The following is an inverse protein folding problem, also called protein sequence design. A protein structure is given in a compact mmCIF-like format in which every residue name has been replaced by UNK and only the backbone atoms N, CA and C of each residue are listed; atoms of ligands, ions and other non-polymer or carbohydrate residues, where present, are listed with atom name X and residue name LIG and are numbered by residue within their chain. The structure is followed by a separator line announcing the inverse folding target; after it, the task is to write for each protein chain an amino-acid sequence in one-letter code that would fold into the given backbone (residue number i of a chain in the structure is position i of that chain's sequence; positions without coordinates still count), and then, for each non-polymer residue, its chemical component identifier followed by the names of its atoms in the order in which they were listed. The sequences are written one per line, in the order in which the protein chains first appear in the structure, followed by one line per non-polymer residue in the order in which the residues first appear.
data_IF_887348957303
#
_entry.id   IF_887348957303
#
_cell.length_a   1.000
_cell.length_b   1.000
_cell.length_c   1.000
_cell.angle_alpha   90.00
_cell.angle_beta   90.00
_cell.angle_gamma   90.00
#
_symmetry.space_group_name_H-M   'P 1'
#
loop_
_entity.id
_entity.type
_entity.pdbx_description
1 polymer ?
#
# COMPACT_ATOMS: atom_id res chain seq x y z
N UNK A 1 84.57 -14.92 8.47
CA UNK A 1 83.97 -15.63 8.21
C UNK A 1 82.86 -15.22 7.26
N UNK A 2 82.46 -14.79 6.53
CA UNK A 2 82.12 -15.51 4.90
C UNK A 2 81.01 -16.26 5.28
N UNK A 3 79.92 -15.81 4.95
CA UNK A 3 79.21 -16.37 3.82
C UNK A 3 78.03 -15.54 2.85
N UNK A 4 77.83 -14.98 1.64
CA UNK A 4 77.06 -14.57 1.28
C UNK A 4 75.98 -15.28 0.82
N UNK A 5 74.74 -13.80 0.38
CA UNK A 5 72.90 -14.88 -0.20
C UNK A 5 72.36 -14.24 -0.87
N UNK A 6 72.75 -14.34 -1.83
CA UNK A 6 71.90 -14.06 -3.09
C UNK A 6 70.08 -12.93 -2.47
N UNK A 7 70.14 -12.55 -3.49
CA UNK A 7 69.17 -11.50 -3.33
C UNK A 7 67.97 -12.15 -4.82
N UNK A 8 66.99 -12.53 -4.42
CA UNK A 8 65.49 -12.53 -5.65
C UNK A 8 65.09 -11.46 -5.85
N UNK A 9 64.66 -11.11 -7.19
CA UNK A 9 64.42 -9.69 -7.68
C UNK A 9 62.28 -9.51 -7.57
N UNK A 10 62.03 -8.73 -6.75
CA UNK A 10 60.44 -8.34 -6.49
C UNK A 10 59.73 -8.93 -7.72
N UNK A 11 58.79 -9.72 -7.19
CA UNK A 11 57.38 -9.29 -7.52
C UNK A 11 56.51 -7.87 -7.44
N UNK A 12 56.28 -7.51 -8.47
CA UNK A 12 55.54 -6.08 -8.14
C UNK A 12 53.93 -6.55 -8.03
N UNK A 13 52.94 -5.77 -7.17
CA UNK A 13 51.91 -6.13 -6.87
C UNK A 13 50.79 -5.71 -7.93
N UNK A 14 50.20 -6.54 -9.03
CA UNK A 14 48.90 -6.29 -9.63
C UNK A 14 47.96 -5.60 -8.70
N UNK A 15 47.52 -4.08 -8.83
CA UNK A 15 46.85 -3.95 -9.04
C UNK A 15 45.51 -4.33 -9.38
N UNK A 16 44.81 -5.26 -8.60
CA UNK A 16 43.14 -5.83 -9.53
C UNK A 16 42.70 -4.56 -9.25
N UNK A 17 42.21 -4.02 -9.96
CA UNK A 17 41.35 -2.55 -10.49
C UNK A 17 40.21 -3.43 -10.44
N UNK A 18 39.32 -3.52 -9.44
CA UNK A 18 37.91 -3.15 -9.73
C UNK A 18 37.36 -2.52 -10.20
N UNK A 19 37.28 -2.53 -11.35
CA UNK A 19 36.16 -1.95 -12.41
C UNK A 19 34.61 -1.90 -11.17
N UNK A 20 34.46 -0.86 -10.39
CA UNK A 20 33.04 -0.96 -10.20
C UNK A 20 32.58 -0.31 -11.28
N UNK A 21 31.52 -1.14 -11.80
CA UNK A 21 30.49 -0.36 -13.12
C UNK A 21 29.61 0.05 -12.00
N UNK A 22 30.04 1.36 -12.22
CA UNK A 22 28.54 2.04 -11.88
C UNK A 22 27.62 1.99 -13.25
N UNK A 23 26.54 1.45 -13.03
CA UNK A 23 25.67 0.70 -14.08
C UNK A 23 24.92 1.70 -13.82
N UNK A 24 24.85 2.71 -15.29
CA UNK A 24 24.90 3.76 -16.58
C UNK A 24 23.30 3.05 -16.51
N UNK A 25 22.20 3.73 -15.47
CA UNK A 25 20.85 3.71 -16.00
C UNK A 25 20.61 3.88 -17.79
N UNK A 26 20.76 2.44 -18.25
CA UNK A 26 20.00 2.77 -19.38
C UNK A 26 19.16 3.48 -20.12
N UNK A 27 19.39 4.63 -20.70
CA UNK A 27 18.04 5.21 -21.08
C UNK A 27 16.41 4.79 -21.77
N UNK A 28 16.66 3.94 -21.82
CA UNK A 28 16.08 2.59 -22.68
C UNK A 28 14.97 2.28 -22.04
N UNK A 29 12.88 2.18 -22.33
CA UNK A 29 12.22 0.84 -21.40
C UNK A 29 12.69 0.02 -21.36
N UNK A 30 12.38 -0.64 -20.51
CA UNK A 30 12.95 -2.40 -20.39
C UNK A 30 11.59 -3.31 -21.20
N UNK A 31 11.25 -4.24 -21.73
CA UNK A 31 10.22 -5.18 -22.55
C UNK A 31 9.27 -5.01 -21.97
N UNK A 32 9.27 -5.41 -20.59
CA UNK A 32 8.38 -5.08 -19.56
C UNK A 32 7.51 -3.99 -19.38
N UNK A 33 8.45 -2.76 -19.46
CA UNK A 33 7.74 -1.96 -18.95
C UNK A 33 7.08 -1.17 -20.25
N UNK A 34 7.46 -1.58 -21.65
CA UNK A 34 7.07 -1.24 -22.94
C UNK A 34 5.92 -1.98 -23.06
N UNK A 35 5.85 -3.15 -22.70
CA UNK A 35 3.97 -4.07 -22.85
C UNK A 35 3.62 -3.39 -21.93
N UNK A 36 3.92 -2.87 -20.73
CA UNK A 36 2.70 -2.55 -19.72
C UNK A 36 1.89 -1.25 -20.44
N UNK A 37 2.75 -0.04 -20.34
CA UNK A 37 2.30 0.76 -21.17
C UNK A 37 1.27 0.55 -22.69
N UNK A 38 1.57 -0.42 -23.42
CA UNK A 38 0.91 -0.58 -24.55
C UNK A 38 -0.57 -1.54 -24.23
N UNK A 39 -0.54 -1.43 -22.87
CA UNK A 39 -1.76 -2.31 -22.31
C UNK A 39 -2.63 -1.53 -21.82
N UNK A 40 -1.67 -0.92 -20.76
CA UNK A 40 -2.60 0.63 -19.79
C UNK A 40 -3.52 1.10 -21.37
N UNK A 41 -2.46 1.56 -22.26
CA UNK A 41 -3.00 2.59 -23.29
C UNK A 41 -4.07 1.91 -24.00
N UNK A 42 -4.79 0.90 -24.24
CA UNK A 42 -5.60 -0.04 -24.69
C UNK A 42 -5.98 -0.41 -23.65
N UNK A 43 -6.16 -0.52 -22.92
CA UNK A 43 -7.38 -0.98 -21.75
C UNK A 43 -8.30 0.64 -21.82
N UNK A 44 -9.50 0.06 -21.46
CA UNK A 44 -10.72 1.21 -21.48
C UNK A 44 -11.33 0.95 -19.73
N UNK A 45 -11.25 0.01 -19.40
CA UNK A 45 -11.26 0.07 -17.85
C UNK A 45 -10.44 -0.75 -16.96
N UNK A 46 -10.01 -0.08 -16.16
CA UNK A 46 -8.91 0.15 -15.50
C UNK A 46 -8.95 -0.42 -14.38
N UNK A 47 -9.08 -1.02 -13.10
CA UNK A 47 -8.74 -1.61 -11.79
C UNK A 47 -7.86 -1.37 -11.29
N UNK A 48 -7.52 -0.47 -10.27
CA UNK A 48 -6.15 -0.25 -9.57
C UNK A 48 -6.40 -0.99 -8.19
N UNK A 49 -5.80 -1.68 -7.86
CA UNK A 49 -5.54 -1.88 -6.35
C UNK A 49 -4.24 -1.52 -5.74
N UNK A 50 -4.37 -0.59 -4.71
CA UNK A 50 -3.53 -0.37 -4.11
C UNK A 50 -3.10 -0.60 -2.42
N UNK A 51 -1.69 -0.93 -1.98
CA UNK A 51 -1.21 -1.10 -1.04
C UNK A 51 -0.46 -0.35 0.17
N UNK A 52 0.40 -0.59 0.78
CA UNK A 52 0.37 0.32 1.86
C UNK A 52 2.00 0.58 1.27
N UNK A 53 2.57 -0.16 0.59
CA UNK A 53 3.88 0.65 -0.08
C UNK A 53 3.74 1.97 -1.07
N UNK A 54 2.59 2.08 -1.71
CA UNK A 54 2.20 3.31 -1.82
C UNK A 54 2.40 4.90 -1.18
N UNK A 55 1.91 4.40 0.11
CA UNK A 55 1.98 5.64 1.29
C UNK A 55 3.27 5.57 1.89
N UNK A 56 4.65 4.80 1.64
CA UNK A 56 5.68 5.10 2.64
C UNK A 56 6.44 6.45 2.20
N UNK A 57 6.29 6.50 0.94
CA UNK A 57 6.58 8.25 0.42
C UNK A 57 6.27 9.36 1.27
N UNK A 58 5.14 8.45 1.79
CA UNK A 58 3.86 10.29 2.52
C UNK A 58 4.62 10.15 3.74
N UNK A 59 5.36 9.18 4.46
CA UNK A 59 5.77 9.19 5.82
C UNK A 59 5.19 8.00 6.68
N UNK A 60 3.55 7.15 6.03
CA UNK A 60 3.24 6.33 6.69
C UNK A 60 4.26 4.63 6.39
N UNK A 61 4.46 4.15 7.76
CA UNK A 61 4.78 2.97 7.60
C UNK A 61 4.11 1.40 6.92
N UNK A 62 4.46 0.93 6.07
CA UNK A 62 4.26 -0.07 6.11
C UNK A 62 3.90 -0.70 7.46
N UNK A 63 3.08 -2.82 6.80
CA UNK A 63 2.71 -3.63 7.91
C UNK A 63 4.42 -4.54 8.47
N UNK A 64 4.64 -4.40 6.95
CA UNK A 64 5.49 -5.82 6.57
C UNK A 64 6.89 -5.81 6.00
N UNK A 65 6.98 -4.68 5.20
CA UNK A 65 8.48 -4.60 4.69
C UNK A 65 9.70 -4.60 5.79
N UNK A 66 11.07 -4.11 5.48
CA UNK A 66 11.66 -4.44 6.20
C UNK A 66 11.63 -2.92 7.54
N UNK A 67 10.65 -2.11 7.07
CA UNK A 67 10.58 -1.11 8.30
C UNK A 67 9.68 -0.94 8.69
N UNK A 68 8.59 -1.70 8.34
CA UNK A 68 7.07 -2.08 8.56
C UNK A 68 6.90 -2.09 9.92
N UNK A 69 5.68 -1.60 10.27
CA UNK A 69 5.50 -1.93 11.77
C UNK A 69 5.21 -3.24 12.71
N UNK A 70 4.20 -4.21 12.06
CA UNK A 70 4.94 -5.39 12.59
C UNK A 70 6.20 -5.98 12.97
N UNK A 71 7.04 -5.82 11.58
CA UNK A 71 8.19 -6.02 11.44
C UNK A 71 8.87 -5.36 12.68
N UNK A 72 8.64 -4.33 13.05
CA UNK A 72 9.38 -3.80 14.20
C UNK A 72 9.12 -4.19 15.60
N UNK A 73 7.69 -4.27 15.67
CA UNK A 73 7.09 -4.83 17.03
C UNK A 73 5.76 -5.41 16.68
N UNK A 74 6.52 -6.68 17.15
CA UNK A 74 5.45 -8.03 16.39
C UNK A 74 4.48 -7.88 17.76
N UNK A 75 4.36 -6.95 18.72
CA UNK A 75 3.03 -6.81 19.74
C UNK A 75 1.92 -6.00 19.29
N UNK A 76 2.34 -5.00 18.13
CA UNK A 76 1.85 -4.22 17.09
C UNK A 76 0.22 -4.61 16.57
N UNK A 77 0.72 -6.15 16.24
CA UNK A 77 -0.20 -6.88 15.12
C UNK A 77 -1.43 -6.39 16.21
N UNK A 78 -1.40 -7.13 17.67
CA UNK A 78 -2.29 -7.20 18.64
C UNK A 78 -3.76 -6.50 18.44
N UNK A 79 -2.69 -4.93 18.29
CA UNK A 79 -3.42 -3.88 18.28
C UNK A 79 -4.48 -3.69 17.38
N UNK A 80 -4.76 -4.57 15.98
CA UNK A 80 -4.98 -5.08 14.59
C UNK A 80 -6.15 -6.02 14.62
N UNK A 81 -5.93 -6.41 15.78
CA UNK A 81 -6.99 -7.75 16.15
C UNK A 81 -8.30 -7.55 16.97
N UNK A 82 -9.50 -7.95 16.38
CA UNK A 82 -11.01 -7.29 16.51
C UNK A 82 -11.50 -8.25 18.16
N UNK A 83 -10.33 -9.19 18.32
CA UNK A 83 -10.48 -10.48 19.11
C UNK A 83 -10.11 -9.28 20.65
N UNK A 84 -8.85 -9.06 20.58
CA UNK A 84 -8.03 -8.39 21.31
C UNK A 84 -8.64 -6.92 22.11
N UNK A 85 -9.16 -6.19 21.07
CA UNK A 85 -9.58 -5.15 20.95
C UNK A 85 -11.11 -5.01 21.74
N UNK A 86 -12.00 -5.87 21.40
CA UNK A 86 -13.13 -6.17 22.05
C UNK A 86 -12.94 -6.70 23.53
N UNK A 87 -12.14 -7.36 23.66
CA UNK A 87 -11.84 -8.83 25.11
C UNK A 87 -11.10 -7.20 26.43
N UNK A 88 -10.00 -6.53 25.97
CA UNK A 88 -8.94 -5.73 26.50
C UNK A 88 -9.13 -4.76 26.35
N UNK A 89 -9.33 -3.83 27.35
CA UNK A 89 -9.53 -2.41 27.69
C UNK A 89 -8.38 -1.40 27.53
N UNK A 90 -7.03 -2.16 28.12
CA UNK A 90 -5.92 -1.68 27.74
C UNK A 90 -5.78 -1.68 26.67
N UNK A 91 -6.00 -3.24 25.44
CA UNK A 91 -5.50 -2.89 23.97
C UNK A 91 -6.09 -1.54 23.46
N UNK A 92 -7.84 -1.29 23.91
CA UNK A 92 -8.57 -0.61 23.09
C UNK A 92 -7.76 1.03 23.82
N UNK A 93 -7.52 1.55 24.81
CA UNK A 93 -6.40 2.66 25.31
C UNK A 93 -5.13 2.86 24.24
N UNK A 94 -4.23 1.68 24.34
CA UNK A 94 -2.92 1.64 23.05
C UNK A 94 -3.70 2.08 21.61
N UNK A 95 -4.55 1.29 21.34
CA UNK A 95 -4.87 1.59 19.79
C UNK A 95 -5.91 3.31 19.74
N UNK A 96 -6.08 3.64 21.00
CA UNK A 96 -6.48 5.08 20.71
C UNK A 96 -5.21 6.08 20.87
N UNK A 97 -4.59 5.78 21.58
CA UNK A 97 -3.34 6.24 21.88
C UNK A 97 -2.35 6.48 20.53
N UNK A 98 -2.65 5.04 20.02
CA UNK A 98 -1.64 5.07 18.72
C UNK A 98 -2.58 5.68 17.49
N UNK A 99 -3.54 5.72 17.70
CA UNK A 99 -4.59 6.56 16.50
C UNK A 99 -4.28 8.20 16.91
N UNK A 100 -4.20 8.84 17.60
CA UNK A 100 -3.89 10.03 17.90
C UNK A 100 -2.72 10.03 18.03
N UNK A 101 -1.77 9.75 17.81
CA UNK A 101 -0.26 9.44 17.48
C UNK A 101 0.24 9.50 16.11
N UNK A 102 -0.47 8.90 15.21
CA UNK A 102 -0.24 8.68 14.12
C UNK A 102 0.34 9.66 12.96
N UNK A 103 1.50 9.17 12.35
CA UNK A 103 1.61 9.73 11.12
C UNK A 103 0.78 10.67 9.97
N UNK A 104 -0.26 9.75 9.80
CA UNK A 104 -1.20 10.07 8.98
C UNK A 104 -1.94 11.29 8.96
N UNK A 105 -2.12 11.84 10.02
CA UNK A 105 -2.39 13.31 10.53
C UNK A 105 -1.96 14.24 9.47
N UNK A 106 -0.44 14.14 9.40
CA UNK A 106 0.07 15.09 8.67
C UNK A 106 0.99 14.99 7.71
N UNK A 107 0.50 13.51 6.67
CA UNK A 107 0.86 13.05 5.84
C UNK A 107 0.06 13.79 4.90
N UNK A 108 0.64 13.76 3.65
CA UNK A 108 0.53 14.67 2.44
C UNK A 108 0.44 13.59 1.33
N UNK A 109 -0.48 13.49 0.23
CA UNK A 109 -0.66 12.48 -0.82
C UNK A 109 1.35 12.56 -1.14
N UNK A 110 1.51 11.73 -2.16
CA UNK A 110 3.64 11.47 -2.53
C UNK A 110 2.70 11.41 -3.68
N UNK A 111 3.58 11.25 -4.40
CA UNK A 111 3.77 11.48 -6.44
C UNK A 111 3.06 10.39 -6.86
N UNK A 112 2.85 8.96 -5.96
CA UNK A 112 2.19 7.72 -6.51
C UNK A 112 0.76 8.14 -6.25
N UNK A 113 -0.13 8.62 -5.41
CA UNK A 113 -1.27 9.07 -5.28
C UNK A 113 -1.88 10.07 -6.60
N UNK A 114 -0.97 11.40 -6.74
CA UNK A 114 -0.98 12.70 -7.53
C UNK A 114 -1.02 11.66 -8.80
N UNK A 115 -0.15 10.76 -9.40
CA UNK A 115 -0.07 10.25 -10.85
C UNK A 115 -1.86 9.46 -11.20
N UNK A 116 -2.02 8.71 -9.85
CA UNK A 116 -3.38 8.02 -10.16
C UNK A 116 -4.64 8.75 -10.33
N UNK A 117 -4.54 9.96 -9.42
CA UNK A 117 -5.84 10.73 -9.36
C UNK A 117 -5.69 11.60 -11.04
N UNK A 118 -4.32 11.88 -11.55
CA UNK A 118 -4.39 12.40 -12.74
C UNK A 118 -4.92 11.31 -13.71
N UNK A 119 -4.14 10.03 -13.44
CA UNK A 119 -4.46 9.31 -14.33
C UNK A 119 -6.39 8.87 -14.69
N UNK A 120 -7.06 9.52 -13.29
CA UNK A 120 -8.65 8.79 -13.17
C UNK A 120 -9.04 10.39 -14.17
N UNK A 121 -8.73 11.29 -14.14
CA UNK A 121 -9.33 12.11 -15.41
C UNK A 121 -9.13 11.96 -17.22
N UNK A 122 -8.40 10.61 -17.25
CA UNK A 122 -8.89 10.50 -18.37
C UNK A 122 -9.71 9.06 -18.69
N UNK A 123 -10.74 9.18 -17.73
CA UNK A 123 -11.76 7.87 -17.26
C UNK A 123 -11.84 6.99 -17.79
N UNK A 124 -10.59 6.29 -18.30
CA UNK A 124 -10.15 5.12 -18.07
C UNK A 124 -9.88 3.88 -16.97
N UNK A 125 -9.65 5.12 -15.52
CA UNK A 125 -9.45 3.97 -14.11
C UNK A 125 -10.81 4.54 -13.93
N UNK A 126 -11.53 3.00 -14.17
CA UNK A 126 -13.03 3.01 -13.39
C UNK A 126 -13.02 2.57 -11.92
N UNK A 127 -12.26 1.88 -11.39
CA UNK A 127 -12.33 1.53 -10.06
C UNK A 127 -10.95 1.66 -9.17
N UNK A 128 -10.32 2.70 -8.31
CA UNK A 128 -9.36 1.83 -7.49
C UNK A 128 -9.68 1.88 -6.08
N UNK A 129 -9.82 0.36 -5.96
CA UNK A 129 -9.55 -0.34 -4.82
C UNK A 129 -8.49 -0.23 -3.69
N UNK A 130 -8.91 0.50 -2.33
CA UNK A 130 -6.96 0.72 -1.49
C UNK A 130 -7.42 -0.40 -0.47
N UNK A 131 -6.50 -1.27 -0.29
CA UNK A 131 -5.99 -1.40 1.11
C UNK A 131 -5.93 -0.10 2.34
N UNK A 132 -5.34 0.80 1.91
CA UNK A 132 -5.14 2.29 2.75
C UNK A 132 -6.21 2.43 3.37
N UNK A 133 -5.77 2.80 4.99
CA UNK A 133 -6.96 3.36 5.60
C UNK A 133 -6.52 4.83 5.79
N UNK A 134 -6.02 5.57 4.87
CA UNK A 134 -5.32 6.87 5.35
C UNK A 134 -5.76 8.04 4.61
N UNK A 135 -6.71 7.70 4.00
CA UNK A 135 -7.45 9.18 2.52
C UNK A 135 -6.62 9.56 1.82
N UNK A 136 -5.61 9.24 1.72
CA UNK A 136 -4.50 10.15 0.79
C UNK A 136 -4.43 9.88 -0.72
N UNK A 137 -5.46 9.12 -1.27
CA UNK A 137 -6.17 9.00 -2.70
C UNK A 137 -7.22 10.11 -2.62
N UNK A 138 -8.19 10.46 -1.73
CA UNK A 138 -8.93 11.09 -1.81
C UNK A 138 -8.05 12.47 -1.54
N UNK A 139 -7.54 12.76 -0.51
CA UNK A 139 -6.83 13.87 -0.28
C UNK A 139 -5.92 14.43 -1.94
N UNK A 140 -5.70 13.34 -2.90
CA UNK A 140 -5.00 13.24 -4.08
C UNK A 140 -5.51 13.99 -5.41
N UNK A 141 -7.36 14.29 -4.97
CA UNK A 141 -7.86 14.63 -5.82
C UNK A 141 -8.86 12.90 -6.28
N UNK A 142 -8.71 11.78 -6.01
CA UNK A 142 -9.01 10.64 -6.78
C UNK A 142 -10.41 10.72 -5.93
N UNK A 143 -11.72 10.80 -6.76
CA UNK A 143 -13.03 10.79 -6.80
C UNK A 143 -13.47 9.60 -5.92
N UNK A 144 -14.28 10.04 -4.17
CA UNK A 144 -14.71 8.96 -3.52
C UNK A 144 -15.70 8.22 -4.15
N UNK A 145 -16.19 8.45 -5.22
CA UNK A 145 -17.08 7.39 -5.90
C UNK A 145 -16.65 5.86 -6.92
N UNK A 146 -15.51 6.18 -6.77
CA UNK A 146 -14.14 5.46 -7.57
C UNK A 146 -13.33 4.71 -6.83
N UNK A 147 -13.53 5.29 -5.47
CA UNK A 147 -12.04 4.98 -4.00
C UNK A 147 -13.27 3.95 -3.35
N UNK A 148 -12.69 3.05 -3.43
CA UNK A 148 -13.12 1.78 -2.41
C UNK A 148 -11.51 1.43 -1.62
N UNK A 149 -12.34 1.95 0.05
CA UNK A 149 -11.52 2.11 1.31
C UNK A 149 -11.81 0.41 1.41
N UNK A 150 -11.19 -1.09 0.89
CA UNK A 150 -11.76 -1.67 1.53
C UNK A 150 -11.53 -2.36 2.39
N UNK A 151 -10.30 -1.80 3.19
CA UNK A 151 -10.15 -2.22 4.43
C UNK A 151 -10.99 -0.72 5.96
N UNK A 152 -11.49 -0.02 5.00
CA UNK A 152 -12.37 1.32 5.69
C UNK A 152 -11.22 2.29 6.17
N UNK A 153 -11.26 2.91 6.75
CA UNK A 153 -11.03 4.90 6.96
C UNK A 153 -10.37 4.93 8.44
N UNK A 154 -9.21 5.01 8.68
CA UNK A 154 -8.89 5.83 9.96
C UNK A 154 -9.21 7.44 10.39
N UNK A 155 -10.04 8.21 9.05
CA UNK A 155 -10.66 9.27 9.29
C UNK A 155 -11.37 9.41 10.12
N UNK A 156 -12.64 8.57 10.22
CA UNK A 156 -13.93 8.18 10.90
C UNK A 156 -13.58 7.15 12.07
N UNK A 157 -14.65 7.43 12.85
CA UNK A 157 -15.08 6.34 14.20
C UNK A 157 -16.47 5.55 14.30
N UNK A 158 -16.46 4.92 13.90
CA UNK A 158 -18.12 3.63 14.16
C UNK A 158 -18.07 3.49 15.86
N UNK A 159 -19.52 3.21 16.00
CA UNK A 159 -19.26 2.16 17.03
C UNK A 159 -19.92 0.85 16.84
N UNK A 160 -19.39 -0.39 17.05
CA UNK A 160 -20.04 -1.95 17.30
C UNK A 160 -20.61 -2.20 17.42
N UNK A 161 -21.73 -1.65 18.32
CA UNK A 161 -22.86 -1.68 18.39
C UNK A 161 -24.32 -1.02 18.26
N UNK A 162 -23.87 -0.20 17.40
CA UNK A 162 -25.22 0.72 16.67
C UNK A 162 -24.72 1.44 15.25
N UNK A 163 -25.72 2.58 15.06
CA UNK A 163 -25.29 3.13 13.51
C UNK A 163 -24.78 4.46 14.24
N UNK A 164 -23.92 4.61 15.35
CA UNK A 164 -23.45 6.01 15.50
C UNK A 164 -21.98 5.61 14.89
N UNK A 165 -21.49 7.21 13.70
CA UNK A 165 -20.24 7.30 13.01
C UNK A 165 -20.38 8.38 13.12
N UNK A 166 -19.11 8.97 13.48
CA UNK A 166 -18.62 10.81 12.92
C UNK A 166 -16.86 10.30 12.89
N UNK A 167 -16.29 11.81 12.47
CA UNK A 167 -15.31 12.11 12.10
C UNK A 167 -14.36 11.92 13.33
N UNK A 168 -13.17 11.14 12.91
CA UNK A 168 -12.27 10.87 14.23
C UNK A 168 -11.45 11.84 15.04
N UNK A 169 -11.55 12.89 14.74
CA UNK A 169 -11.24 14.15 15.28
C UNK A 169 -12.42 14.34 16.40
N UNK A 170 -13.57 14.26 16.38
CA UNK A 170 -14.35 14.65 17.28
C UNK A 170 -13.97 13.77 19.14
N UNK A 171 -13.34 12.29 18.67
CA UNK A 171 -13.04 11.34 18.93
C UNK A 171 -11.64 11.45 19.79
N UNK A 172 -10.56 12.19 19.12
CA UNK A 172 -9.66 12.83 19.40
C UNK A 172 -9.39 13.59 20.51
N UNK A 173 -10.62 14.74 19.80
CA UNK A 173 -10.65 16.30 21.20
C UNK A 173 -11.59 15.25 22.73
N UNK A 174 -12.16 13.70 22.56
CA UNK A 174 -12.30 13.71 23.84
C UNK A 174 -11.27 13.16 24.51
N UNK A 175 -9.90 12.35 23.36
CA UNK A 175 -8.88 11.86 24.17
C UNK A 175 -8.05 12.97 24.59
N UNK A 176 -8.45 14.39 24.37
CA UNK A 176 -7.72 15.32 24.66
C UNK A 176 -7.83 15.63 26.07
N UNK A 177 -9.30 15.99 25.98
CA UNK A 177 -9.92 16.09 27.19
C UNK A 177 -9.72 15.24 28.42
N UNK A 178 -8.80 14.02 28.17
CA UNK A 178 -8.39 12.61 29.22
C UNK A 178 -9.27 11.69 29.67
N UNK A 179 -10.54 11.43 28.55
CA UNK A 179 -11.22 10.37 28.13
C UNK A 179 -9.95 8.95 27.31
N UNK A 180 -10.06 7.79 28.48
CA UNK A 180 -8.62 6.95 28.04
C UNK A 180 -9.61 6.00 26.85
N UNK A 181 -10.47 5.70 26.85
CA UNK A 181 -11.27 5.02 26.09
C UNK A 181 -13.04 4.94 25.86
N UNK A 182 -12.74 6.05 25.43
CA UNK A 182 -14.29 6.51 24.88
C UNK A 182 -14.93 5.50 24.23
N UNK A 183 -16.45 6.01 24.95
CA UNK A 183 -17.40 4.76 24.56
C UNK A 183 -18.51 5.61 23.79
N UNK A 184 -18.97 4.94 23.07
CA UNK A 184 -20.57 5.32 22.00
C UNK A 184 -21.58 6.20 23.32
N UNK A 185 -21.99 7.71 22.65
CA UNK A 185 -23.03 8.38 23.03
C UNK A 185 -24.00 8.53 23.38
N UNK A 186 -24.73 7.36 21.96
CA UNK A 186 -25.54 7.10 21.72
C UNK A 186 -26.25 5.72 22.59
N UNK A 187 -25.63 4.94 22.39
CA UNK A 187 -25.56 3.60 23.56
C UNK A 187 -24.92 3.01 24.35
N UNK A 188 -23.85 3.38 25.24
CA UNK A 188 -22.16 3.17 25.92
C UNK A 188 -21.52 2.14 25.23
N UNK A 189 -21.86 2.26 23.45
CA UNK A 189 -21.27 0.38 23.08
C UNK A 189 -20.16 1.00 23.09
N UNK A 190 -18.95 -0.02 22.15
CA UNK A 190 -17.18 0.15 21.85
C UNK A 190 -17.14 1.23 20.55
N UNK A 191 -16.72 2.02 21.03
CA UNK A 191 -16.05 2.93 19.63
C UNK A 191 -14.56 1.93 19.07
N UNK A 192 -14.47 2.53 17.80
CA UNK A 192 -13.28 1.73 16.74
C UNK A 192 -13.49 2.81 16.21
N UNK A 193 -12.16 3.08 15.31
CA UNK A 193 -11.37 3.55 13.92
C UNK A 193 -12.44 3.11 13.21
N UNK A 194 -13.13 3.92 12.38
CA UNK A 194 -13.62 3.01 11.18
C UNK A 194 -12.82 1.60 10.14
N UNK A 195 -11.69 1.36 10.46
CA UNK A 195 -10.98 0.51 9.46
C UNK A 195 -11.60 -1.31 10.14
N UNK A 196 -11.32 -1.82 9.49
CA UNK A 196 -11.83 -3.26 9.31
C UNK A 196 -9.79 -4.20 9.78
N UNK A 197 -10.34 -4.72 10.94
CA UNK A 197 -9.50 -5.35 11.74
C UNK A 197 -9.15 -6.94 11.59
N UNK A 198 -8.47 -7.45 11.80
CA UNK A 198 -7.98 -8.87 11.73
C UNK A 198 -9.28 -9.53 12.12
N UNK A 199 -9.49 -10.78 11.83
CA UNK A 199 -11.30 -11.62 12.44
C UNK A 199 -12.34 -10.65 12.32
N UNK A 200 -12.55 -9.57 11.31
CA UNK A 200 -13.37 -8.75 11.33
C UNK A 200 -13.65 -8.72 9.43
N UNK A 201 -15.14 -8.99 9.32
CA UNK A 201 -15.55 -9.32 8.16
C UNK A 201 -15.55 -7.81 7.08
N UNK A 202 -14.79 -7.94 5.74
CA UNK A 202 -15.07 -7.06 5.46
C UNK A 202 -16.46 -6.32 4.81
N UNK A 203 -16.98 -5.07 5.02
CA UNK A 203 -17.84 -4.46 4.35
C UNK A 203 -18.52 -5.31 3.26
N UNK A 204 -19.92 -5.93 3.18
CA UNK A 204 -20.29 -6.84 1.81
C UNK A 204 -20.46 -6.13 0.99
N UNK A 205 -20.93 -4.59 0.82
CA UNK A 205 -21.65 -4.17 -0.08
C UNK A 205 -19.93 -3.61 -0.73
N UNK A 206 -18.86 -3.37 -0.17
CA UNK A 206 -17.89 -2.73 -0.48
C UNK A 206 -16.50 -3.98 -1.50
N UNK A 207 -17.01 -5.07 -0.76
CA UNK A 207 -16.16 -6.31 -1.44
C UNK A 207 -17.16 -6.69 -2.57
N UNK A 208 -18.21 -6.66 -2.52
CA UNK A 208 -19.59 -6.74 -4.14
C UNK A 208 -18.91 -6.15 -4.86
N UNK A 209 -18.75 -4.92 -4.44
CA UNK A 209 -18.41 -3.56 -5.55
C UNK A 209 -16.97 -3.71 -6.03
N UNK A 210 -15.84 -4.12 -5.20
CA UNK A 210 -14.84 -4.78 -5.86
C UNK A 210 -15.06 -5.76 -6.50
N UNK A 211 -15.34 -6.73 -6.56
CA UNK A 211 -15.20 -7.80 -7.00
C UNK A 211 -16.24 -8.01 -8.63
N UNK A 212 -17.48 -7.25 -8.69
CA UNK A 212 -17.91 -6.67 -9.78
C UNK A 212 -17.03 -5.74 -10.51
N UNK A 213 -16.47 -4.87 -10.07
CA UNK A 213 -15.25 -4.10 -10.79
C UNK A 213 -14.48 -5.05 -11.30
N UNK A 214 -13.75 -6.10 -10.65
CA UNK A 214 -12.78 -6.91 -10.87
C UNK A 214 -12.87 -7.94 -12.44
N UNK A 215 -14.13 -8.06 -12.05
CA UNK A 215 -15.13 -9.43 -13.39
C UNK A 215 -15.51 -8.25 -14.38
N UNK A 216 -15.07 -6.87 -14.52
CA UNK A 216 -15.58 -6.15 -15.75
C UNK A 216 -14.30 -5.13 -16.20
N UNK A 217 -13.37 -5.46 -15.11
CA UNK A 217 -12.05 -4.07 -15.83
C UNK A 217 -11.34 -5.49 -17.06
N UNK A 218 -10.38 -4.23 -18.13
CA UNK A 218 -9.71 -5.19 -18.76
C UNK A 218 -8.29 -5.37 -18.29
N UNK A 219 -7.90 -4.12 -17.51
CA UNK A 219 -6.65 -4.47 -16.85
C UNK A 219 -7.19 -4.59 -15.67
N UNK A 220 -6.05 -5.04 -14.57
CA UNK A 220 -5.31 -5.70 -13.16
C UNK A 220 -4.00 -4.42 -13.26
N UNK A 221 -4.13 -3.06 -12.16
CA UNK A 221 -3.04 -2.70 -11.70
C UNK A 221 -2.86 -2.57 -10.39
N UNK A 222 -1.59 -3.00 -10.41
CA UNK A 222 -1.65 -3.84 -8.53
C UNK A 222 -0.52 -2.65 -8.30
N UNK A 223 -0.35 -1.91 -7.16
CA UNK A 223 0.33 -0.93 -6.37
C UNK A 223 0.63 -1.15 -5.31
N UNK A 224 2.09 -1.44 -5.04
CA UNK A 224 2.58 -1.45 -3.56
C UNK A 224 1.74 -1.99 -2.72
N UNK A 225 1.52 -3.15 -2.97
CA UNK A 225 1.17 -4.11 -2.38
C UNK A 225 1.79 -5.71 -2.06
N UNK A 226 1.37 -6.65 -1.03
CA UNK A 226 2.35 -7.96 -1.12
C UNK A 226 1.68 -8.90 -1.97
N UNK A 227 0.25 -8.75 -2.09
CA UNK A 227 -0.88 -9.16 -2.75
C UNK A 227 -0.91 -10.80 -1.75
N UNK A 228 -0.95 -10.39 -0.58
CA UNK A 228 -0.85 -11.56 0.68
C UNK A 228 -2.16 -11.88 1.39
N UNK A 229 -3.27 -10.73 1.49
CA UNK A 229 -3.89 -10.47 2.32
C UNK A 229 -5.19 -10.66 1.71
N UNK A 230 -5.88 -12.01 2.44
CA UNK A 230 -7.01 -12.53 1.56
C UNK A 230 -8.40 -11.76 2.52
N UNK A 231 -9.08 -11.39 1.98
CA UNK A 231 -10.38 -11.97 0.48
C UNK A 231 -9.46 -11.00 -0.63
N UNK A 232 -8.76 -10.02 -0.22
CA UNK A 232 -8.01 -8.88 -1.28
C UNK A 232 -7.52 -9.31 -2.60
N UNK A 233 -6.35 -10.07 -1.80
CA UNK A 233 -5.63 -10.72 -2.80
C UNK A 233 -6.08 -11.69 -3.62
N UNK A 234 -7.22 -12.09 -3.99
CA UNK A 234 -8.51 -12.78 -4.38
C UNK A 234 -8.83 -12.33 -5.67
N UNK A 235 -8.69 -10.87 -5.29
CA UNK A 235 -9.29 -9.90 -6.72
C UNK A 235 -8.19 -10.37 -8.26
N UNK A 236 -6.87 -10.25 -8.00
CA UNK A 236 -6.29 -10.66 -8.71
C UNK A 236 -6.19 -11.75 -9.63
N UNK A 237 -6.61 -13.77 -8.94
CA UNK A 237 -6.87 -14.40 -9.89
C UNK A 237 -8.24 -13.90 -10.47
N UNK A 238 -8.95 -13.54 -9.69
CA UNK A 238 -10.81 -13.61 -10.59
C UNK A 238 -10.35 -12.37 -11.49
N UNK A 239 -10.01 -11.25 -11.76
CA UNK A 239 -9.20 -10.63 -13.27
C UNK A 239 -8.91 -11.69 -14.31
N UNK A 240 -8.04 -12.25 -13.89
CA UNK A 240 -6.87 -13.10 -14.57
C UNK A 240 -8.47 -14.03 -15.71
N UNK A 241 -9.21 -15.03 -14.09
CA UNK A 241 -10.00 -15.81 -14.85
C UNK A 241 -10.99 -15.06 -16.23
N UNK A 242 -11.04 -13.71 -15.70
CA UNK A 242 -12.27 -12.67 -16.85
C UNK A 242 -11.79 -12.29 -17.95
N UNK A 243 -10.03 -12.42 -17.77
CA UNK A 243 -9.41 -12.49 -19.30
C UNK A 243 -8.36 -10.79 -19.17
N UNK A 244 -8.70 -10.70 -17.51
CA UNK A 244 -7.44 -9.19 -17.45
C UNK A 244 -6.55 -9.30 -17.83
N UNK A 245 -5.36 -8.18 -18.57
CA UNK A 245 -3.98 -7.94 -18.24
C UNK A 245 -3.77 -7.55 -16.66
N UNK A 246 -2.62 -8.19 -16.09
CA UNK A 246 -2.44 -8.50 -14.88
C UNK A 246 -1.01 -7.42 -14.98
N UNK A 247 -1.04 -6.50 -14.45
CA UNK A 247 0.28 -5.48 -14.21
C UNK A 247 1.20 -5.03 -12.54
N UNK A 248 1.72 -5.69 -11.86
CA UNK A 248 2.45 -5.33 -10.75
C UNK A 248 3.27 -4.40 -10.83
N UNK A 249 2.83 -3.17 -9.84
CA UNK A 249 4.20 -1.64 -9.66
C UNK A 249 4.38 -2.26 -7.90
N UNK A 250 5.58 -2.90 -7.67
CA UNK A 250 6.02 -2.53 -6.17
C UNK A 250 7.50 -2.82 -5.88
N UNK A 251 7.57 -2.47 -4.44
CA UNK A 251 9.17 -2.40 -4.34
C UNK A 251 9.94 -3.73 -4.19
N UNK A 252 8.84 -5.10 -3.95
CA UNK A 252 9.85 -6.57 -3.81
C UNK A 252 8.66 -7.45 -4.37
N UNK A 253 9.32 -8.53 -4.57
CA UNK A 253 8.01 -9.70 -5.00
C UNK A 253 7.48 -9.56 -4.41
N UNK A 254 5.77 -10.11 -4.77
CA UNK A 254 4.99 -10.36 -4.60
C UNK A 254 4.16 -12.07 -4.38
N UNK A 255 3.03 -12.14 -3.33
CA UNK A 255 2.50 -13.12 -3.66
C UNK A 255 1.87 -13.70 -5.04
N UNK A 256 1.37 -12.97 -5.94
CA UNK A 256 0.85 -12.89 -7.64
C UNK A 256 1.60 -12.73 -8.73
N UNK A 257 3.05 -12.27 -8.67
CA UNK A 257 4.24 -12.30 -9.25
C UNK A 257 3.95 -13.37 -10.94
N UNK A 258 3.53 -14.85 -10.19
CA UNK A 258 3.68 -15.92 -11.42
C UNK A 258 2.00 -15.65 -12.03
N UNK A 259 1.00 -15.02 -11.48
CA UNK A 259 -0.29 -14.45 -11.90
C UNK A 259 0.13 -13.57 -13.03
N UNK A 260 0.82 -12.35 -12.88
CA UNK A 260 1.38 -11.26 -13.87
C UNK A 260 1.40 -11.49 -15.29
N UNK A 261 0.80 -10.91 -16.05
CA UNK A 261 1.34 -10.50 -17.04
C UNK A 261 2.68 -9.28 -17.48
N UNK A 262 2.76 -8.44 -16.41
CA UNK A 262 4.35 -8.03 -16.40
C UNK A 262 4.21 -7.57 -14.95
N UNK A 263 5.38 -7.73 -14.38
CA UNK A 263 6.21 -7.34 -13.07
C UNK A 263 7.25 -6.19 -12.98
N UNK A 264 6.68 -4.92 -12.28
CA UNK A 264 7.90 -4.20 -12.05
C UNK A 264 8.35 -3.68 -10.85
N UNK A 265 9.72 -3.78 -10.91
CA UNK A 265 10.31 -3.84 -9.57
C UNK A 265 10.81 -2.54 -9.20
N UNK A 266 10.50 -1.87 -8.07
CA UNK A 266 10.86 -0.44 -8.00
C UNK A 266 11.42 0.68 -7.56
N UNK A 267 11.17 1.89 -7.24
CA UNK A 267 10.85 2.83 -6.70
C UNK A 267 9.43 3.13 -6.89
N UNK A 268 8.37 3.25 -6.31
CA UNK A 268 7.39 3.46 -6.72
C UNK A 268 6.97 5.21 -7.05
N UNK A 269 7.80 5.89 -6.97
CA UNK A 269 7.49 6.94 -6.68
C UNK A 269 8.58 7.69 -8.61
N UNK A 270 9.01 6.44 -9.27
CA UNK A 270 9.48 6.68 -10.58
C UNK A 270 8.78 5.71 -11.20
N UNK A 271 8.55 4.41 -10.86
CA UNK A 271 8.20 3.51 -12.33
C UNK A 271 6.81 3.83 -12.39
N UNK A 272 5.77 3.99 -11.22
CA UNK A 272 4.51 4.24 -11.43
C UNK A 272 4.23 5.69 -12.25
N UNK A 273 4.78 6.76 -12.20
CA UNK A 273 4.76 7.63 -13.16
C UNK A 273 5.51 7.15 -14.57
N UNK A 274 6.83 6.66 -14.62
CA UNK A 274 7.16 6.34 -15.83
C UNK A 274 6.16 5.31 -16.99
N UNK A 275 5.14 3.94 -16.11
CA UNK A 275 4.08 3.80 -16.78
C UNK A 275 2.90 3.95 -17.13
N UNK A 276 2.63 5.54 -15.93
CA UNK A 276 1.08 6.01 -16.49
C UNK A 276 1.16 7.36 -17.04
N UNK A 277 2.14 8.19 -16.79
CA UNK A 277 2.72 9.49 -17.39
C UNK A 277 2.13 10.08 -19.21
N UNK A 278 2.37 8.74 -19.75
CA UNK A 278 2.69 8.86 -20.95
C UNK A 278 0.92 8.73 -21.54
N UNK A 279 0.29 7.64 -20.87
CA UNK A 279 -1.29 7.59 -21.08
C UNK A 279 -2.14 8.69 -20.41
N UNK A 280 -1.66 9.94 -19.95
CA UNK A 280 -2.44 11.05 -19.38
C UNK A 280 -2.10 12.09 -20.62
N UNK A 281 -1.85 11.88 -21.37
CA UNK A 281 -1.28 12.57 -22.78
C UNK A 281 -2.94 12.16 -23.74
#
# INVERSE_FOLDING_TARGET
MLLASKEKPGLAPVFLCSLIQTMTESDHPTPELQAAKSWLDAAQRILVLTGAGLSTASGIPDFRGPQGVWTRDPDAEKLSDIRYYLSDPNIRKKAWLSRRDSPVWQAQPGLGHEVLARFEETGRLDTLVTQNIDGLHQLAGSSPDRVIEIHGTIREVACLACAYRVPMQTVLERLAAGEQDPECPDCGGILKSATISFGQSLVAHDLARAEAATRHCDLLLAVGSTLSVYPVAGLVPIAKETGARIVIVNGEPTAMDDTADAVLVGDLNKVLPSVLDEATR
#
